data_IF_261812790796
#
_entry.id   IF_261812790796
#
_cell.length_a   1.000
_cell.length_b   1.000
_cell.length_c   1.000
_cell.angle_alpha   90.00
_cell.angle_beta   90.00
_cell.angle_gamma   90.00
#
_symmetry.space_group_name_H-M   'P 1'
#
loop_
_entity.id
_entity.type
_entity.pdbx_description
1 polymer ?
#
# COMPACT_ATOMS: atom_id res chain seq x y z
N UNK A 1 -11.03 16.12 2.52
CA UNK A 1 -10.85 17.60 1.60
C UNK A 1 -10.14 17.09 0.51
N UNK A 2 -10.08 17.71 -0.21
CA UNK A 2 -8.73 17.64 -1.09
C UNK A 2 -7.14 17.66 -0.75
N UNK A 3 -6.68 16.99 -1.40
CA UNK A 3 -4.92 16.97 -0.58
C UNK A 3 -4.72 16.37 0.36
N UNK A 4 -6.10 15.79 1.68
CA UNK A 4 -5.75 15.21 2.24
C UNK A 4 -4.91 13.93 1.78
N UNK A 5 -4.26 13.08 3.22
CA UNK A 5 -3.07 12.39 3.32
C UNK A 5 -3.43 11.19 4.73
N UNK A 6 -3.78 10.53 4.38
CA UNK A 6 -3.74 9.09 5.57
C UNK A 6 -2.45 8.08 5.42
N UNK A 7 -1.92 7.65 6.63
CA UNK A 7 -0.98 7.24 6.60
C UNK A 7 -1.57 5.95 7.44
N UNK A 8 -1.35 4.46 7.14
CA UNK A 8 -1.46 2.88 7.86
C UNK A 8 0.09 3.04 7.95
N UNK A 9 -0.27 1.49 8.76
CA UNK A 9 1.11 0.40 8.57
C UNK A 9 0.70 -0.82 8.36
N UNK A 10 1.37 -1.28 7.79
CA UNK A 10 1.51 -2.58 6.75
C UNK A 10 2.84 -3.31 7.03
N UNK A 11 2.51 -4.83 7.49
CA UNK A 11 3.90 -5.51 8.45
C UNK A 11 3.34 -7.08 8.04
N UNK A 12 3.96 -7.72 8.20
CA UNK A 12 3.40 -8.90 7.92
C UNK A 12 3.84 -10.08 9.87
N UNK A 13 2.52 -10.86 9.96
CA UNK A 13 2.93 -11.54 11.11
C UNK A 13 3.95 -12.50 11.43
N UNK A 14 4.08 -13.42 10.48
CA UNK A 14 5.05 -13.84 9.70
C UNK A 14 6.10 -13.79 8.97
N UNK A 15 7.11 -14.62 8.90
CA UNK A 15 8.63 -14.42 7.75
C UNK A 15 7.99 -14.85 6.48
N UNK A 16 8.12 -14.47 4.79
CA UNK A 16 7.91 -14.92 4.06
C UNK A 16 8.24 -16.12 3.79
N UNK A 17 7.72 -17.35 3.00
CA UNK A 17 8.08 -18.37 2.73
C UNK A 17 9.49 -18.22 1.46
N UNK A 18 10.15 -19.33 1.87
CA UNK A 18 11.66 -19.31 1.00
C UNK A 18 10.76 -19.97 -0.52
N UNK A 19 11.33 -19.30 -1.56
CA UNK A 19 10.65 -20.03 -3.10
C UNK A 19 11.80 -20.25 -3.91
N UNK A 20 12.21 -21.02 -3.97
CA UNK A 20 13.67 -21.12 -5.27
C UNK A 20 14.62 -20.33 -4.66
N UNK A 21 14.88 -20.28 -3.28
CA UNK A 21 16.20 -19.55 -2.62
C UNK A 21 15.57 -17.95 -2.90
N UNK A 22 14.23 -17.78 -3.01
CA UNK A 22 14.11 -16.21 -2.39
C UNK A 22 13.25 -16.11 -1.27
N UNK A 23 13.22 -15.34 -0.34
CA UNK A 23 12.32 -15.22 1.03
C UNK A 23 11.69 -13.79 0.77
N UNK A 24 11.91 -12.94 -0.57
CA UNK A 24 11.26 -11.50 -0.05
C UNK A 24 9.46 -11.71 -0.97
N UNK A 25 8.74 -10.96 0.28
CA UNK A 25 7.37 -10.76 -0.82
C UNK A 25 7.48 -9.52 -0.54
N UNK A 26 6.55 -9.69 -2.09
CA UNK A 26 6.33 -7.66 -2.55
C UNK A 26 4.61 -7.62 -2.44
N UNK A 27 4.47 -7.01 -1.91
CA UNK A 27 2.24 -6.02 -2.03
C UNK A 27 2.68 -4.97 -2.89
N UNK A 28 2.29 -4.76 -3.78
CA UNK A 28 1.69 -3.61 -4.80
C UNK A 28 0.39 -3.68 -4.94
N UNK A 29 0.28 -2.24 -4.95
CA UNK A 29 -1.37 -1.72 -4.85
C UNK A 29 -1.61 -1.73 -6.39
N UNK A 30 -2.83 -1.73 -6.68
CA UNK A 30 -3.43 -1.71 -7.79
C UNK A 30 -5.22 -0.16 -7.29
N UNK A 31 -4.73 1.03 -7.67
CA UNK A 31 -6.11 1.69 -7.39
C UNK A 31 -7.50 1.01 -8.82
N UNK A 32 -8.54 0.97 -7.86
CA UNK A 32 -9.49 0.54 -8.97
C UNK A 32 -9.42 1.63 -10.30
N UNK A 33 -9.84 0.49 -11.41
CA UNK A 33 -9.27 0.87 -12.98
C UNK A 33 -10.01 2.60 -13.47
N UNK A 34 -11.09 3.28 -12.09
CA UNK A 34 -11.71 4.13 -12.13
C UNK A 34 -11.06 5.35 -11.50
N UNK A 35 -10.72 5.02 -10.32
CA UNK A 35 -10.52 5.80 -9.38
C UNK A 35 -9.04 6.39 -9.18
N UNK A 36 -8.45 7.51 -10.04
CA UNK A 36 -7.75 8.41 -9.90
C UNK A 36 -7.73 9.60 -9.25
N UNK A 37 -8.57 9.41 -7.76
CA UNK A 37 -9.06 10.04 -7.06
C UNK A 37 -7.92 10.08 -5.69
N UNK A 38 -6.91 8.61 -5.74
CA UNK A 38 -5.62 8.48 -4.47
C UNK A 38 -4.74 8.30 -5.38
N UNK A 39 -3.75 8.57 -5.18
CA UNK A 39 -2.50 8.12 -5.05
C UNK A 39 -1.94 7.28 -3.94
N UNK A 40 -2.11 5.95 -3.70
CA UNK A 40 -0.85 5.20 -3.55
C UNK A 40 1.08 5.47 -2.70
N UNK A 41 1.35 5.87 -2.35
CA UNK A 41 3.08 5.35 -1.48
C UNK A 41 3.40 4.87 -0.47
N UNK A 42 4.40 3.98 -0.96
CA UNK A 42 5.40 3.64 -1.97
C UNK A 42 4.19 2.85 -2.82
N UNK A 43 4.60 2.70 -4.02
CA UNK A 43 3.80 1.88 -5.33
C UNK A 43 3.94 0.29 -4.88
N UNK A 44 5.23 -0.28 -4.08
CA UNK A 44 5.61 -1.55 -3.63
C UNK A 44 5.78 -1.30 -2.23
N UNK A 45 5.75 -2.51 -1.24
CA UNK A 45 6.25 -2.64 0.13
C UNK A 45 6.92 -4.62 -0.34
N UNK A 46 8.57 -3.96 0.26
CA UNK A 46 9.22 -5.56 -0.01
C UNK A 46 9.43 -5.71 1.64
N UNK A 47 8.89 -7.21 1.92
CA UNK A 47 9.41 -8.02 3.07
C UNK A 47 10.42 -9.09 3.05
N UNK A 48 11.39 -9.10 3.75
CA UNK A 48 12.03 -10.30 4.10
C UNK A 48 12.36 -11.28 5.01
N UNK A 49 12.98 -11.90 5.80
CA UNK A 49 13.06 -12.67 6.96
C UNK A 49 13.98 -11.66 7.99
N UNK A 50 14.47 -10.57 7.43
CA UNK A 50 15.15 -9.45 8.59
C UNK A 50 14.09 -8.37 9.00
N UNK A 51 12.99 -7.81 7.86
CA UNK A 51 12.06 -6.81 8.25
C UNK A 51 10.77 -7.19 8.37
N UNK A 52 10.41 -8.26 7.89
CA UNK A 52 8.73 -8.94 8.14
C UNK A 52 8.24 -8.44 8.88
N UNK A 53 8.27 -8.09 10.45
CA UNK A 53 7.87 -7.86 11.27
C UNK A 53 7.77 -6.05 11.55
N UNK A 54 8.48 -5.41 10.83
CA UNK A 54 8.99 -3.89 10.88
C UNK A 54 7.56 -3.35 10.22
N UNK A 55 7.25 -2.36 10.76
CA UNK A 55 5.95 -1.66 10.26
C UNK A 55 6.35 -0.35 9.15
N UNK A 56 5.85 -1.05 8.18
CA UNK A 56 6.10 0.10 6.63
C UNK A 56 5.05 0.68 6.62
N UNK A 57 5.22 1.97 6.65
CA UNK A 57 3.99 3.36 6.40
C UNK A 57 3.70 3.53 4.45
N UNK A 58 2.40 3.12 4.54
CA UNK A 58 1.61 3.49 3.09
C UNK A 58 1.09 4.81 3.48
N UNK A 59 0.87 5.49 2.62
CA UNK A 59 0.34 6.70 2.35
C UNK A 59 -0.36 6.85 1.52
N UNK A 60 -1.71 7.38 1.64
CA UNK A 60 -3.18 7.31 0.77
C UNK A 60 -3.36 8.69 0.68
N UNK A 61 -2.63 9.52 -0.58
CA UNK A 61 -3.53 10.98 -0.64
C UNK A 61 -4.26 10.86 -1.42
N UNK A 62 -5.76 12.08 -1.32
CA UNK A 62 -6.57 12.02 -1.96
C UNK A 62 -6.00 13.48 -3.14
N UNK A 63 -6.21 13.08 -4.28
CA UNK A 63 -5.67 14.07 -5.27
C UNK A 63 -6.56 14.57 -6.45
N UNK A 64 -8.29 14.10 -5.78
CA UNK A 64 -8.87 14.72 -7.07
C UNK A 64 -10.77 14.38 -6.01
N UNK A 65 -11.31 15.33 -6.15
CA UNK A 65 -12.58 15.10 -5.96
C UNK A 65 -12.84 13.49 -6.87
N UNK A 66 -13.69 12.49 -6.16
CA UNK A 66 -14.56 11.67 -6.42
C UNK A 66 -16.05 12.45 -7.34
N UNK A 67 -16.67 11.94 -7.92
CA UNK A 67 -17.72 11.83 -9.00
C UNK A 67 -18.54 12.42 -7.36
N UNK A 68 -18.87 13.50 -7.58
CA UNK A 68 -20.51 13.96 -6.52
C UNK A 68 -21.62 12.93 -6.91
N UNK A 69 -21.90 12.17 -5.80
CA UNK A 69 -23.19 11.57 -5.89
C UNK A 69 -23.57 12.85 -5.09
N UNK A 70 -24.90 13.13 -5.93
CA UNK A 70 -26.18 13.63 -5.24
C UNK A 70 -27.31 12.57 -4.79
N UNK A 71 -27.03 12.56 -3.53
CA UNK A 71 -27.90 11.66 -2.95
C UNK A 71 -29.15 12.62 -2.46
#
# INVERSE_FOLDING_TARGET
MLNEAVQIQVWLSTPPHQINGNSTARIQWKSAQYNDCFILTPKELSFDNDNFYERQTLTIARVKDGPQTNL
#
